data_IF_577562956800
#
_entry.id   IF_577562956800
#
_cell.length_a   1.000
_cell.length_b   1.000
_cell.length_c   1.000
_cell.angle_alpha   90.00
_cell.angle_beta   90.00
_cell.angle_gamma   90.00
#
_symmetry.space_group_name_H-M   'P 1'
#
loop_
_entity.id
_entity.type
_entity.pdbx_description
1 polymer ?
#
# COMPACT_ATOMS: atom_id res chain seq x y z
N UNK A 1 -9.84 26.27 -9.98
CA UNK A 1 -9.05 25.34 -9.64
C UNK A 1 -8.17 25.65 -8.46
N UNK A 2 -7.54 24.76 -7.35
CA UNK A 2 -7.31 25.09 -6.10
C UNK A 2 -6.01 25.35 -5.96
N UNK A 3 -5.11 26.38 -5.66
CA UNK A 3 -3.93 26.59 -5.93
C UNK A 3 -2.85 25.46 -5.60
N UNK A 4 -3.53 24.64 -4.65
CA UNK A 4 -2.88 23.57 -4.70
C UNK A 4 -2.69 22.16 -5.44
N UNK A 5 -3.98 22.48 -6.37
CA UNK A 5 -3.70 21.26 -7.52
C UNK A 5 -3.10 21.69 -8.71
N UNK A 6 -2.43 23.15 -8.85
CA UNK A 6 -1.66 23.32 -9.83
C UNK A 6 -0.31 22.47 -10.55
N UNK A 7 0.53 21.87 -9.29
CA UNK A 7 1.58 21.18 -9.84
C UNK A 7 0.92 19.84 -10.72
N UNK A 8 0.51 19.15 -9.74
CA UNK A 8 -0.33 17.92 -10.01
C UNK A 8 -1.00 17.56 -11.54
N UNK A 9 -1.75 18.92 -11.59
CA UNK A 9 -2.59 19.01 -13.05
C UNK A 9 -1.65 19.26 -13.73
N UNK A 10 -0.53 19.79 -13.70
CA UNK A 10 0.62 20.44 -14.71
C UNK A 10 1.21 19.35 -15.03
N UNK A 11 1.57 17.71 -14.42
CA UNK A 11 2.19 16.88 -14.52
C UNK A 11 1.46 15.49 -15.32
N UNK A 12 0.07 15.60 -14.64
CA UNK A 12 -0.72 14.72 -15.32
C UNK A 12 -0.72 15.13 -16.61
N UNK A 13 -1.11 16.57 -17.20
CA UNK A 13 -0.97 17.26 -18.30
C UNK A 13 -0.01 16.85 -19.30
N UNK A 14 1.11 17.66 -18.61
CA UNK A 14 2.64 17.49 -19.64
C UNK A 14 2.73 15.90 -19.69
N UNK A 15 3.05 15.46 -19.10
CA UNK A 15 4.04 13.79 -18.76
C UNK A 15 2.83 12.36 -19.12
N UNK A 16 1.41 12.39 -18.41
CA UNK A 16 0.78 11.31 -18.22
C UNK A 16 0.08 11.19 -19.49
N UNK A 17 -0.86 12.42 -20.28
CA UNK A 17 -0.91 12.16 -21.23
C UNK A 17 -0.19 11.54 -22.63
N UNK A 18 0.82 11.50 -22.22
CA UNK A 18 1.66 10.51 -23.44
C UNK A 18 1.64 9.19 -24.00
N UNK A 19 0.72 8.74 -22.49
CA UNK A 19 0.18 7.54 -22.33
C UNK A 19 0.83 6.97 -20.77
N UNK A 20 2.12 7.69 -20.75
CA UNK A 20 2.88 7.24 -19.25
C UNK A 20 2.20 7.14 -17.77
N UNK A 21 2.23 6.36 -17.07
CA UNK A 21 1.87 5.95 -15.82
C UNK A 21 2.64 6.59 -14.49
N UNK A 22 2.16 6.62 -13.20
CA UNK A 22 2.95 6.61 -11.94
C UNK A 22 2.87 5.45 -11.22
N UNK A 23 3.91 5.08 -11.35
CA UNK A 23 4.18 3.45 -10.71
C UNK A 23 3.97 3.88 -8.91
N UNK A 24 3.29 3.69 -8.03
CA UNK A 24 3.67 3.23 -6.92
C UNK A 24 3.35 2.16 -6.06
N UNK A 25 4.50 1.45 -5.57
CA UNK A 25 4.36 0.51 -4.50
C UNK A 25 3.58 0.57 -3.62
N UNK A 26 2.86 -0.34 -3.39
CA UNK A 26 1.87 -0.50 -2.13
C UNK A 26 2.65 -1.50 -1.19
N UNK A 27 2.23 -1.66 0.41
CA UNK A 27 2.59 -2.32 1.15
C UNK A 27 2.13 -3.52 1.03
N UNK A 28 2.88 -4.71 1.48
CA UNK A 28 2.29 -5.92 1.93
C UNK A 28 1.17 -6.07 2.67
N UNK A 29 1.53 -5.05 3.59
CA UNK A 29 0.57 -4.74 5.14
C UNK A 29 -1.21 -4.11 4.04
N UNK A 30 -0.94 -3.98 3.33
CA UNK A 30 -2.31 -3.19 2.84
C UNK A 30 -3.37 -4.41 1.88
N UNK A 31 -2.22 -5.33 0.58
CA UNK A 31 -2.52 -6.15 -0.23
C UNK A 31 -2.60 -7.57 0.02
N UNK A 32 -1.83 -7.59 1.26
CA UNK A 32 -1.15 -9.55 1.11
C UNK A 32 -0.63 -10.18 0.25
N UNK A 33 0.17 -8.69 -0.70
CA UNK A 33 1.08 -9.52 -1.70
C UNK A 33 1.96 -7.97 -2.20
N UNK A 34 3.00 -8.32 -2.83
CA UNK A 34 3.67 -7.35 -3.65
C UNK A 34 3.56 -6.97 -4.93
N UNK A 35 2.34 -5.83 -5.31
CA UNK A 35 2.41 -5.32 -6.27
C UNK A 35 2.23 -3.98 -6.51
N UNK A 36 2.86 -3.17 -7.11
CA UNK A 36 2.43 -1.74 -7.69
C UNK A 36 0.82 -1.62 -8.25
N UNK A 37 0.60 -0.29 -7.94
CA UNK A 37 -0.57 0.33 -8.69
C UNK A 37 -0.06 1.16 -9.22
N UNK A 38 -0.46 1.24 -10.88
CA UNK A 38 -0.55 2.36 -11.72
C UNK A 38 -1.54 3.42 -11.39
N UNK A 39 -1.25 4.48 -11.51
CA UNK A 39 -1.79 5.65 -11.92
C UNK A 39 -2.13 6.09 -12.68
N UNK A 40 -3.16 6.17 -14.03
CA UNK A 40 -3.60 6.56 -14.91
C UNK A 40 -3.98 8.20 -15.09
N UNK A 41 -3.60 8.66 -15.95
CA UNK A 41 -3.54 10.63 -16.32
C UNK A 41 -5.76 11.05 -16.15
N UNK A 42 -6.35 9.37 -15.99
CA UNK A 42 -7.84 9.91 -15.87
C UNK A 42 -7.85 9.69 -14.52
N UNK A 43 -6.91 8.77 -13.73
CA UNK A 43 -7.19 8.99 -12.09
C UNK A 43 -6.59 9.84 -11.68
N UNK A 44 -6.13 10.95 -11.91
CA UNK A 44 -5.52 12.17 -11.77
C UNK A 44 -6.18 13.45 -12.31
N UNK A 45 -6.84 13.04 -13.38
CA UNK A 45 -7.56 14.25 -13.95
C UNK A 45 -8.86 14.48 -13.34
N UNK A 46 -9.77 12.85 -13.02
CA UNK A 46 -11.27 12.95 -12.33
C UNK A 46 -10.51 13.38 -10.69
N UNK A 47 -9.46 13.53 -10.45
CA UNK A 47 -9.63 13.64 -9.10
C UNK A 47 -8.98 15.13 -9.06
N UNK A 48 -8.52 15.42 -9.61
CA UNK A 48 -8.70 17.23 -9.32
C UNK A 48 -9.55 17.85 -9.82
N UNK A 49 -10.81 17.23 -10.86
CA UNK A 49 -12.16 17.85 -11.39
C UNK A 49 -13.27 17.39 -10.45
N UNK A 50 -12.79 16.53 -9.42
CA UNK A 50 -13.41 16.27 -8.19
C UNK A 50 -14.60 15.53 -8.53
N UNK A 51 -14.27 14.63 -9.48
CA UNK A 51 -15.21 13.24 -10.38
C UNK A 51 -15.28 11.85 -9.80
N UNK A 52 -15.96 10.92 -9.68
CA UNK A 52 -16.11 9.65 -8.85
C UNK A 52 -14.04 9.24 -8.93
N UNK A 53 -13.87 8.83 -7.83
CA UNK A 53 -12.21 8.74 -7.73
C UNK A 53 -12.38 6.76 -8.06
N UNK A 54 -11.20 6.28 -8.36
CA UNK A 54 -11.27 4.76 -8.68
C UNK A 54 -10.37 4.33 -7.61
N UNK A 55 -10.29 2.95 -7.65
CA UNK A 55 -9.44 2.18 -6.46
C UNK A 55 -8.45 2.12 -6.08
N UNK A 56 -7.39 2.72 -7.38
CA UNK A 56 -6.04 3.11 -7.47
C UNK A 56 -5.69 4.72 -6.51
N UNK A 57 -6.74 5.59 -6.60
CA UNK A 57 -6.81 6.95 -5.66
C UNK A 57 -7.22 6.69 -4.31
N UNK A 58 -8.06 5.23 -4.08
CA UNK A 58 -8.05 4.96 -2.58
C UNK A 58 -6.76 4.05 -2.23
N UNK A 59 -6.48 3.31 -3.23
CA UNK A 59 -4.93 2.68 -2.26
C UNK A 59 -3.69 3.38 -2.55
N UNK A 60 -3.30 4.40 -2.92
CA UNK A 60 -2.39 5.31 -2.73
C UNK A 60 -2.77 6.65 -1.30
N UNK A 61 -3.54 6.67 -0.96
CA UNK A 61 -4.18 7.35 0.27
C UNK A 61 -3.81 6.57 1.00
N UNK A 62 -4.57 5.02 1.34
CA UNK A 62 -4.28 4.03 2.26
C UNK A 62 -2.72 3.78 2.23
N UNK A 63 -1.69 3.99 1.07
CA UNK A 63 -0.67 3.50 1.25
C UNK A 63 0.00 4.97 2.36
N UNK A 64 -0.62 6.09 2.63
CA UNK A 64 0.20 6.90 3.14
C UNK A 64 -0.38 7.02 4.64
N UNK A 65 -1.84 6.69 4.75
CA UNK A 65 -2.07 6.53 6.22
C UNK A 65 -1.16 5.64 6.97
N UNK A 66 -1.45 4.52 6.05
CA UNK A 66 -0.10 3.64 6.71
C UNK A 66 0.97 4.17 7.04
N UNK A 67 1.71 5.06 6.41
CA UNK A 67 3.00 5.18 6.37
C UNK A 67 3.31 6.44 7.31
N UNK A 68 1.53 7.39 7.69
CA UNK A 68 1.31 8.32 8.94
C UNK A 68 1.15 7.48 10.04
N UNK A 69 0.64 6.62 10.04
CA UNK A 69 0.36 5.51 11.07
C UNK A 69 1.94 5.41 11.42
N UNK A 70 2.60 4.50 10.57
CA UNK A 70 3.89 3.96 11.31
C UNK A 70 4.81 5.26 11.40
N UNK A 71 5.01 6.75 11.16
CA UNK A 71 6.11 7.35 11.77
C UNK A 71 5.08 7.97 13.07
N UNK A 72 3.95 7.57 13.23
CA UNK A 72 2.97 8.92 14.63
C UNK A 72 3.23 7.23 15.78
N UNK A 73 3.96 6.17 15.35
CA UNK A 73 4.02 4.52 16.28
C UNK A 73 2.61 3.92 16.43
N UNK A 74 1.76 4.52 15.68
CA UNK A 74 0.57 3.96 15.25
C UNK A 74 0.42 2.39 14.42
N UNK A 75 1.39 2.58 13.80
CA UNK A 75 1.39 1.09 12.99
C UNK A 75 0.46 -0.07 13.54
N UNK A 76 0.59 -0.48 14.09
CA UNK A 76 0.03 -1.59 15.25
C UNK A 76 -1.93 -1.09 15.56
N UNK A 77 -2.05 -0.51 15.48
CA UNK A 77 -3.68 0.17 15.59
C UNK A 77 -4.07 -0.23 14.48
N UNK A 78 -3.95 0.56 13.64
CA UNK A 78 -4.76 0.65 12.02
C UNK A 78 -4.81 -0.52 11.12
N UNK A 79 -4.95 -0.99 10.67
CA UNK A 79 -4.85 -1.58 9.48
C UNK A 79 -5.95 -1.62 8.41
N UNK A 80 -5.35 -1.45 6.74
CA UNK A 80 -5.98 -0.97 5.92
C UNK A 80 -6.51 -2.67 4.96
N UNK A 81 -7.19 -2.49 4.58
CA UNK A 81 -7.37 -3.49 3.63
C UNK A 81 -7.91 -3.12 2.06
N UNK A 82 -6.89 -3.54 1.09
CA UNK A 82 -7.63 -3.24 -0.21
C UNK A 82 -8.96 -3.84 -0.63
N UNK A 83 -9.43 -2.93 -1.40
CA UNK A 83 -10.49 -2.55 -1.40
C UNK A 83 -10.82 -3.63 -2.80
N UNK A 84 -9.54 -4.11 -3.58
CA UNK A 84 -9.31 -5.51 -4.73
C UNK A 84 -9.53 -6.70 -4.31
N UNK A 85 -9.44 -6.47 -3.05
CA UNK A 85 -9.72 -8.43 -2.20
C UNK A 85 -10.85 -8.26 -1.77
N UNK A 86 -12.05 -7.11 -1.91
CA UNK A 86 -12.95 -7.26 -1.20
C UNK A 86 -14.22 -6.64 -1.39
N UNK A 87 -13.97 -5.56 -2.44
CA UNK A 87 -14.68 -5.19 -3.47
C UNK A 87 -15.40 -6.41 -4.57
N UNK A 88 -16.67 -6.49 -5.02
CA UNK A 88 -16.94 -7.23 -6.01
C UNK A 88 -15.94 -6.31 -7.33
N UNK A 89 -16.12 -7.81 -8.32
CA UNK A 89 -15.32 -7.03 -9.81
C UNK A 89 -16.75 -6.86 -10.82
N UNK A 90 -16.97 -5.79 -11.73
CA UNK A 90 -18.24 -6.06 -12.37
C UNK A 90 -18.49 -7.05 -13.20
N UNK A 91 -18.07 -8.16 -13.18
CA UNK A 91 -18.18 -9.34 -14.13
C UNK A 91 -19.36 -10.01 -13.78
N UNK A 92 -18.75 -10.34 -11.96
CA UNK A 92 -19.50 -10.98 -11.62
C UNK A 92 -20.77 -10.99 -11.21
N UNK A 93 -21.98 -12.17 -10.83
CA UNK A 93 -22.63 -12.31 -10.49
C UNK A 93 -22.56 -11.89 -9.17
N UNK A 94 -23.14 -11.08 -8.46
CA UNK A 94 -23.32 -10.61 -6.37
C UNK A 94 -22.83 -11.74 -5.79
N UNK A 95 -22.59 -13.20 -6.32
CA UNK A 95 -22.89 -14.02 -5.39
C UNK A 95 -21.10 -14.65 -6.08
N UNK A 96 -20.86 -14.43 -7.45
CA UNK A 96 -19.30 -15.44 -7.37
C UNK A 96 -18.35 -14.66 -7.11
N UNK A 97 -17.38 -15.17 -6.26
CA UNK A 97 -16.28 -14.89 -5.43
C UNK A 97 -16.79 -14.07 -4.10
N UNK A 98 -17.65 -13.77 -3.77
CA UNK A 98 -17.51 -13.54 -2.61
C UNK A 98 -17.30 -14.53 -1.22
N UNK A 99 -16.84 -15.72 -1.48
CA UNK A 99 -16.35 -16.50 -0.42
C UNK A 99 -14.73 -16.19 -0.82
N UNK A 100 -13.95 -16.28 -1.65
CA UNK A 100 -12.67 -15.53 -2.03
C UNK A 100 -12.27 -14.14 -1.33
N UNK A 101 -13.47 -13.64 -1.15
CA UNK A 101 -13.21 -12.16 -1.11
C UNK A 101 -13.22 -12.14 0.31
N UNK A 102 -14.03 -13.27 1.33
CA UNK A 102 -14.61 -13.18 2.25
C UNK A 102 -13.19 -13.59 3.44
N UNK A 103 -12.48 -14.81 2.49
CA UNK A 103 -11.28 -15.71 2.83
C UNK A 103 -10.09 -14.81 2.82
N UNK A 104 -10.19 -13.81 1.72
CA UNK A 104 -8.68 -12.64 2.02
C UNK A 104 -8.96 -11.75 2.77
N UNK A 105 -10.22 -11.42 3.30
CA UNK A 105 -10.28 -10.38 4.25
C UNK A 105 -10.03 -11.02 5.98
N UNK A 106 -10.24 -12.60 5.87
CA UNK A 106 -10.02 -13.32 7.00
C UNK A 106 -8.65 -13.85 7.21
N UNK A 107 -7.70 -13.65 6.22
CA UNK A 107 -6.17 -13.82 5.80
C UNK A 107 -5.53 -12.72 6.69
N UNK A 108 -6.21 -11.25 6.93
CA UNK A 108 -5.62 -10.01 7.75
C UNK A 108 -6.72 -10.24 8.89
N UNK A 109 -7.21 -11.10 9.30
CA UNK A 109 -7.70 -10.84 10.13
C UNK A 109 -7.07 -12.09 11.30
N UNK A 110 -6.78 -13.14 10.98
CA UNK A 110 -6.50 -14.58 11.50
C UNK A 110 -5.83 -14.25 12.98
N UNK A 111 -4.75 -13.55 13.07
CA UNK A 111 -3.38 -13.04 13.99
C UNK A 111 -4.10 -11.60 14.63
N UNK A 112 -5.20 -11.02 14.24
CA UNK A 112 -5.32 -9.96 15.08
C UNK A 112 -5.13 -9.64 16.52
N UNK A 113 -4.10 -9.16 17.01
CA UNK A 113 -4.00 -8.64 18.34
C UNK A 113 -5.74 -7.98 18.86
N UNK A 114 -5.97 -7.58 20.06
CA UNK A 114 -6.66 -6.88 20.36
C UNK A 114 -6.46 -5.36 20.42
N UNK A 115 -7.62 -4.44 20.08
CA UNK A 115 -8.28 -3.14 20.36
C UNK A 115 -7.09 -2.91 19.03
N UNK A 116 -6.70 -3.74 17.49
CA UNK A 116 -6.58 -3.07 15.78
C UNK A 116 -8.07 -3.00 15.79
N UNK A 117 -7.83 -1.95 14.92
CA UNK A 117 -9.02 -1.54 13.89
C UNK A 117 -8.73 -1.62 12.74
N UNK A 118 -9.71 -2.68 11.88
CA UNK A 118 -8.99 -2.82 10.15
C UNK A 118 -10.39 -2.08 9.18
N UNK A 119 -9.73 -1.16 8.65
CA UNK A 119 -10.11 0.06 8.15
C UNK A 119 -10.73 -0.93 6.15
N UNK A 120 -11.83 -0.84 5.65
CA UNK A 120 -12.17 -1.58 4.77
C UNK A 120 -12.70 -0.78 3.92
N UNK A 121 -12.27 -0.19 2.76
CA UNK A 121 -13.47 0.28 1.83
C UNK A 121 -13.52 -0.49 0.76
N UNK A 122 -15.11 -0.07 0.72
CA UNK A 122 -15.72 -1.24 -0.24
C UNK A 122 -16.55 -0.31 -1.67
N UNK A 123 -16.46 -0.99 -2.61
CA UNK A 123 -17.22 -0.50 -3.84
C UNK A 123 -18.10 -1.09 -4.28
N UNK A 124 -19.32 -0.71 -3.91
CA UNK A 124 -20.92 -1.18 -4.37
C UNK A 124 -21.19 -1.22 -5.88
N UNK A 125 -20.39 -0.86 -6.96
CA UNK A 125 -20.48 -0.77 -8.50
C UNK A 125 -20.66 0.97 -8.52
N UNK A 126 -19.46 1.52 -7.85
CA UNK A 126 -19.83 3.14 -8.26
C UNK A 126 -20.31 3.97 -6.89
N UNK A 127 -20.24 3.09 -5.74
CA UNK A 127 -20.59 3.67 -4.41
C UNK A 127 -19.60 3.17 -3.48
N UNK A 128 -18.76 3.96 -2.86
CA UNK A 128 -17.82 3.77 -1.86
C UNK A 128 -18.59 3.75 -0.55
N UNK A 129 -17.93 2.79 -0.27
CA UNK A 129 -18.45 3.13 1.43
C UNK A 129 -17.28 2.21 1.98
N UNK A 130 -17.18 2.52 3.72
CA UNK A 130 -16.29 1.66 4.82
C UNK A 130 -16.73 1.57 6.21
N UNK A 131 -16.32 0.19 5.90
CA UNK A 131 -16.31 -0.52 7.09
C UNK A 131 -15.00 -0.85 7.95
N UNK A 132 -15.20 0.14 9.39
CA UNK A 132 -14.39 -0.41 10.53
C UNK A 132 -14.63 -1.86 11.34
N UNK A 133 -13.57 -2.55 11.29
CA UNK A 133 -14.04 -3.75 12.17
C UNK A 133 -12.97 -3.62 13.54
N UNK A 134 -13.51 -4.74 14.38
CA UNK A 134 -13.49 -4.61 15.64
C UNK A 134 -13.59 -5.90 15.71
N UNK A 135 -12.14 -7.24 15.45
CA UNK A 135 -12.67 -8.83 15.61
C UNK A 135 -12.90 -8.77 16.85
N UNK A 136 -12.26 -8.35 17.84
CA UNK A 136 -12.71 -8.54 19.50
C UNK A 136 -13.64 -8.34 19.98
N UNK A 137 -14.26 -6.67 19.22
CA UNK A 137 -15.55 -6.88 19.87
C UNK A 137 -16.93 -7.44 19.00
N UNK A 138 -16.62 -7.84 18.10
CA UNK A 138 -17.35 -8.96 16.92
C UNK A 138 -18.27 -7.52 16.07
N UNK A 139 -18.03 -6.29 15.97
CA UNK A 139 -18.22 -4.57 15.88
C UNK A 139 -17.98 -4.47 14.18
N UNK A 140 -18.62 -4.25 13.52
CA UNK A 140 -18.33 -3.51 11.84
C UNK A 140 -19.12 -1.94 12.16
N UNK A 141 -18.41 -0.94 12.44
CA UNK A 141 -18.74 0.42 12.02
C UNK A 141 -18.91 0.29 10.42
N UNK A 142 -20.07 0.96 10.14
CA UNK A 142 -20.36 0.97 8.78
C UNK A 142 -20.47 2.75 8.30
N UNK A 143 -20.05 3.24 7.56
CA UNK A 143 -19.85 4.45 6.86
C UNK A 143 -20.58 4.72 5.68
N UNK A 144 -21.51 4.87 5.20
CA UNK A 144 -22.31 5.40 4.21
C UNK A 144 -22.60 6.84 4.24
N UNK A 145 -21.82 7.81 3.05
CA UNK A 145 -21.97 9.11 2.61
C UNK A 145 -23.47 9.19 2.07
N UNK A 146 -24.11 8.02 1.88
CA UNK A 146 -25.37 8.33 0.74
C UNK A 146 -26.40 7.79 1.63
N UNK A 147 -26.01 6.97 3.30
CA UNK A 147 -27.06 6.46 3.77
C UNK A 147 -28.33 5.26 3.03
N UNK A 148 -28.01 4.75 2.38
CA UNK A 148 -28.51 4.18 1.75
C UNK A 148 -28.81 2.23 2.61
N UNK A 149 -30.15 1.80 2.75
CA UNK A 149 -30.59 1.42 3.42
C UNK A 149 -30.40 -0.23 2.54
N UNK A 150 -29.83 -0.26 1.86
CA UNK A 150 -29.91 -1.96 0.66
C UNK A 150 -28.44 -3.15 1.92
N UNK A 151 -29.57 -4.35 2.01
CA UNK A 151 -28.51 -5.15 2.60
C UNK A 151 -28.04 -5.53 1.42
N UNK A 152 -26.43 -5.35 1.70
CA UNK A 152 -25.52 -5.65 0.50
C UNK A 152 -24.48 -6.61 0.76
N UNK A 153 -24.03 -7.22 -0.64
CA UNK A 153 -22.72 -7.92 -0.43
C UNK A 153 -21.90 -7.68 0.41
N UNK A 154 -21.40 -6.63 0.90
CA UNK A 154 -20.30 -6.33 1.92
C UNK A 154 -21.04 -7.03 3.12
N UNK A 155 -22.13 -6.57 3.87
CA UNK A 155 -22.83 -7.13 5.04
C UNK A 155 -22.70 -8.51 5.06
N UNK A 156 -22.62 -9.44 3.99
CA UNK A 156 -22.59 -10.83 3.54
C UNK A 156 -21.70 -11.28 4.16
N UNK A 157 -20.09 -10.84 3.04
CA UNK A 157 -18.84 -10.75 3.15
C UNK A 157 -18.29 -10.39 4.71
N UNK A 158 -18.76 -9.53 5.04
CA UNK A 158 -17.89 -9.72 6.76
C UNK A 158 -18.85 -10.48 7.31
N UNK A 159 -19.85 -10.98 7.77
CA UNK A 159 -20.38 -12.17 8.44
C UNK A 159 -19.42 -13.51 8.29
N UNK A 160 -19.27 -13.57 6.83
CA UNK A 160 -18.19 -14.51 6.27
C UNK A 160 -16.93 -14.77 6.98
N UNK A 161 -16.19 -13.77 6.76
CA UNK A 161 -15.47 -13.30 7.15
C UNK A 161 -14.78 -13.85 8.70
N UNK A 162 -15.74 -13.28 9.63
CA UNK A 162 -15.83 -13.09 10.97
C UNK A 162 -16.84 -13.79 11.83
N UNK A 163 -17.23 -14.76 11.36
CA UNK A 163 -17.87 -16.66 11.70
C UNK A 163 -16.78 -16.88 11.63
N UNK A 164 -15.68 -17.67 10.06
CA UNK A 164 -14.67 -18.12 10.36
C UNK A 164 -13.80 -17.73 11.20
N UNK A 165 -13.76 -16.63 11.24
CA UNK A 165 -12.22 -16.01 12.47
C UNK A 165 -12.60 -16.29 13.76
N UNK A 166 -14.08 -16.14 13.84
CA UNK A 166 -14.55 -16.76 15.58
C UNK A 166 -14.09 -18.16 15.79
N UNK A 167 -14.61 -19.24 14.50
CA UNK A 167 -14.16 -20.81 14.23
C UNK A 167 -12.33 -20.82 14.69
N UNK A 168 -11.57 -20.55 13.54
CA UNK A 168 -10.43 -20.62 13.65
C UNK A 168 -9.49 -20.03 14.67
N UNK A 169 -10.00 -18.81 15.64
CA UNK A 169 -9.23 -18.62 16.69
C UNK A 169 -9.57 -19.00 17.83
N UNK A 170 -11.04 -19.62 17.90
CA UNK A 170 -11.43 -20.25 19.26
C UNK A 170 -12.41 -19.44 20.05
N UNK A 171 -12.60 -18.11 19.65
CA UNK A 171 -13.49 -17.23 20.37
C UNK A 171 -14.91 -17.70 19.81
N UNK A 172 -15.13 -17.82 18.91
CA UNK A 172 -16.49 -18.38 18.88
C UNK A 172 -17.19 -19.82 20.00
N UNK A 173 -16.37 -20.51 20.40
CA UNK A 173 -17.13 -21.23 21.67
C UNK A 173 -17.10 -20.18 22.50
N UNK A 174 -16.11 -19.46 22.66
CA UNK A 174 -16.36 -18.68 24.47
C UNK A 174 -17.31 -17.65 24.09
N UNK A 175 -17.81 -17.18 22.85
CA UNK A 175 -19.39 -16.04 22.78
C UNK A 175 -20.28 -17.50 22.44
N UNK A 176 -21.17 -18.03 23.59
CA UNK A 176 -21.98 -18.98 23.55
C UNK A 176 -23.39 -17.92 23.11
N UNK A 177 -23.86 -17.64 21.81
CA UNK A 177 -25.10 -17.84 21.47
C UNK A 177 -25.55 -16.90 20.11
N UNK A 178 -24.74 -16.10 19.44
CA UNK A 178 -25.01 -14.97 18.94
C UNK A 178 -23.36 -15.29 17.71
N UNK A 179 -24.23 -16.08 16.56
CA UNK A 179 -22.94 -15.95 15.38
C UNK A 179 -23.10 -14.79 14.40
N UNK A 180 -23.67 -13.67 14.26
CA UNK A 180 -24.10 -12.70 14.03
C UNK A 180 -23.22 -11.20 14.06
N UNK A 181 -22.31 -10.89 13.62
CA UNK A 181 -22.02 -9.57 13.61
C UNK A 181 -22.52 -8.74 13.96
N UNK A 182 -22.17 -7.54 14.94
CA UNK A 182 -23.11 -6.51 15.04
C UNK A 182 -22.38 -5.47 14.26
N UNK A 183 -23.23 -5.46 13.48
CA UNK A 183 -23.54 -3.73 12.09
C UNK A 183 -23.53 -2.59 13.38
N UNK A 184 -23.04 -1.48 13.10
CA UNK A 184 -23.40 -0.47 13.71
C UNK A 184 -23.40 0.75 12.19
N UNK A 185 -24.49 1.35 11.77
CA UNK A 185 -24.37 2.49 10.92
C UNK A 185 -23.72 3.69 11.74
N UNK A 186 -23.01 4.28 11.05
CA UNK A 186 -22.15 5.61 11.89
C UNK A 186 -22.95 6.52 11.06
N UNK A 187 -23.46 7.75 11.99
CA UNK A 187 -23.80 9.27 11.69
C UNK A 187 -22.44 9.92 10.97
N UNK A 188 -22.67 9.64 9.72
CA UNK A 188 -21.49 10.34 8.61
C UNK A 188 -22.15 11.67 8.31
N UNK A 189 -21.70 12.28 8.10
CA UNK A 189 -22.27 13.57 6.86
C UNK A 189 -22.63 12.99 5.24
N UNK A 190 -23.51 13.85 5.19
CA UNK A 190 -24.35 12.79 3.96
C UNK A 190 -23.50 13.99 2.63
N UNK A 191 -23.30 12.48 1.93
CA UNK A 191 -23.38 13.66 0.27
C UNK A 191 -24.50 14.06 -0.33
N UNK A 192 -24.40 15.19 -0.92
CA UNK A 192 -25.47 15.75 -1.57
C UNK A 192 -25.58 15.17 -3.12
N UNK A 193 -24.09 15.32 -3.72
CA UNK A 193 -23.99 14.96 -5.25
C UNK A 193 -24.14 13.72 -5.11
N UNK A 194 -23.28 13.04 -6.35
CA UNK A 194 -23.21 11.56 -7.05
C UNK A 194 -21.96 11.26 -6.94
N UNK A 195 -20.88 11.92 -6.66
CA UNK A 195 -19.60 11.63 -7.42
C UNK A 195 -18.19 11.34 -6.05
N UNK A 196 -19.24 11.92 -5.04
CA UNK A 196 -18.29 12.39 -3.72
C UNK A 196 -17.83 11.33 -2.56
N UNK A 197 -18.25 10.15 -2.46
CA UNK A 197 -18.52 9.27 -2.05
C UNK A 197 -17.07 8.77 -1.39
N UNK A 198 -16.16 8.62 -2.80
CA UNK A 198 -14.81 8.12 -2.84
C UNK A 198 -14.13 9.27 -1.44
N UNK A 199 -14.54 10.15 -1.44
CA UNK A 199 -13.42 11.38 -1.02
C UNK A 199 -14.30 11.47 0.35
N UNK A 200 -15.32 11.43 0.61
CA UNK A 200 -15.82 10.85 2.04
C UNK A 200 -15.12 9.85 2.58
N UNK A 201 -14.69 8.56 1.86
CA UNK A 201 -14.64 7.84 2.61
C UNK A 201 -12.84 7.97 2.79
N UNK A 202 -11.75 8.50 2.04
CA UNK A 202 -10.53 9.20 2.38
C UNK A 202 -10.69 9.85 3.55
N UNK A 203 -11.39 10.91 3.44
CA UNK A 203 -12.02 11.59 4.83
C UNK A 203 -12.19 11.08 6.07
N UNK A 204 -12.84 10.01 6.50
CA UNK A 204 -13.14 9.23 7.19
C UNK A 204 -11.72 8.23 7.64
N UNK A 205 -11.23 7.70 6.55
CA UNK A 205 -9.86 7.24 7.29
C UNK A 205 -9.21 8.04 7.84
N UNK A 206 -8.99 8.85 7.43
CA UNK A 206 -7.92 10.25 7.88
C UNK A 206 -8.55 10.24 9.49
N UNK A 207 -9.28 10.99 9.45
CA UNK A 207 -10.01 11.66 10.86
C UNK A 207 -10.35 9.78 11.77
N UNK A 208 -10.42 8.85 11.39
CA UNK A 208 -10.06 7.47 12.18
C UNK A 208 -8.54 7.69 12.68
N UNK A 209 -7.77 7.55 11.69
CA UNK A 209 -6.49 7.67 12.25
C UNK A 209 -5.96 8.92 13.27
N UNK A 210 -6.05 9.65 12.61
CA UNK A 210 -5.69 11.31 13.36
C UNK A 210 -6.29 11.20 14.75
N UNK A 211 -7.39 10.90 15.06
CA UNK A 211 -8.43 11.44 16.31
C UNK A 211 -9.36 10.36 16.99
N UNK A 212 -8.92 9.16 16.26
CA UNK A 212 -10.08 8.20 16.58
C UNK A 212 -10.81 7.83 15.85
N UNK A 213 -12.22 6.18 16.70
CA UNK A 213 -13.17 6.01 16.05
C UNK A 213 -14.34 6.94 16.41
N UNK A 214 -14.24 7.26 17.74
CA UNK A 214 -14.94 8.26 19.04
C UNK A 214 -15.22 9.98 17.58
N UNK A 215 -14.15 10.30 16.75
CA UNK A 215 -14.14 11.57 16.26
C UNK A 215 -15.14 11.74 15.38
N UNK A 216 -15.75 11.15 14.69
CA UNK A 216 -16.53 11.08 13.73
C UNK A 216 -18.02 11.28 14.29
N UNK A 217 -18.54 10.66 15.79
CA UNK A 217 -19.44 11.29 16.25
C UNK A 217 -20.13 12.50 16.52
N UNK A 218 -18.94 13.67 16.45
CA UNK A 218 -19.01 15.11 16.87
C UNK A 218 -18.96 15.74 15.40
N UNK A 219 -18.31 15.09 14.52
CA UNK A 219 -17.80 16.03 13.07
C UNK A 219 -18.55 16.27 12.26
N UNK A 220 -19.22 17.53 12.36
CA UNK A 220 -19.96 18.35 10.79
C UNK A 220 -18.30 18.41 10.18
N UNK A 221 -18.41 17.06 8.86
CA UNK A 221 -17.05 16.98 7.94
C UNK A 221 -17.41 18.46 7.36
N UNK A 222 -16.04 18.93 7.74
CA UNK A 222 -15.93 20.74 7.66
C UNK A 222 -16.13 20.94 6.00
N UNK A 223 -17.14 21.28 5.68
CA UNK A 223 -17.89 21.78 4.06
C UNK A 223 -16.32 22.11 3.29
N UNK A 224 -15.77 20.95 2.03
CA UNK A 224 -15.01 21.61 1.11
C UNK A 224 -13.90 22.02 1.11
N UNK A 225 -13.84 22.11 2.46
CA UNK A 225 -12.04 23.14 2.44
C UNK A 225 -10.91 21.65 3.25
N UNK A 226 -11.95 20.86 3.44
CA UNK A 226 -10.75 19.03 3.64
C UNK A 226 -10.56 18.68 2.24
N UNK A 227 -10.50 18.73 1.10
CA UNK A 227 -10.01 17.84 0.18
C UNK A 227 -8.98 18.78 -0.18
N UNK A 228 -8.71 20.14 0.11
CA UNK A 228 -7.06 19.92 0.02
C UNK A 228 -5.90 19.25 0.62
N UNK A 229 -6.27 18.49 1.85
CA UNK A 229 -5.19 17.72 2.09
C UNK A 229 -5.35 16.45 1.46
N UNK A 230 -6.45 16.18 0.88
CA UNK A 230 -6.49 14.84 0.05
C UNK A 230 -4.90 15.03 -1.47
N UNK A 231 -5.46 16.74 -1.67
CA UNK A 231 -4.28 17.39 -2.44
C UNK A 231 -2.90 17.61 -2.15
N UNK A 232 -2.63 17.77 -0.67
CA UNK A 232 -1.45 17.65 0.20
C UNK A 232 -1.11 16.73 0.10
N UNK A 233 -1.80 15.34 0.02
CA UNK A 233 -1.48 13.71 -0.04
C UNK A 233 -0.67 13.33 -1.28
N UNK A 234 -1.44 14.38 -2.74
CA UNK A 234 -0.62 13.94 -3.99
C UNK A 234 0.23 14.84 -3.80
N UNK A 235 1.17 15.79 -3.52
CA UNK A 235 2.13 16.80 -3.20
C UNK A 235 2.94 16.12 -2.34
N UNK A 236 2.69 15.65 -1.08
CA UNK A 236 4.00 14.56 -0.65
C UNK A 236 4.45 13.59 -1.37
N UNK A 237 3.42 13.06 -2.62
CA UNK A 237 4.15 11.99 -3.29
C UNK A 237 4.87 12.44 -4.51
N UNK A 238 4.63 13.60 -5.08
CA UNK A 238 5.36 14.34 -5.71
C UNK A 238 6.93 15.13 -5.23
N UNK A 239 6.85 15.46 -3.74
CA UNK A 239 8.03 15.50 -2.94
C UNK A 239 9.21 14.13 -3.05
N UNK A 240 8.61 12.66 -3.26
CA UNK A 240 8.77 11.78 -2.60
C UNK A 240 9.70 11.31 -4.78
N UNK A 241 8.72 11.54 -5.68
CA UNK A 241 9.12 11.39 -6.71
C UNK A 241 10.34 11.89 -7.05
N UNK A 242 10.35 13.53 -7.05
CA UNK A 242 11.75 14.33 -7.12
C UNK A 242 12.94 14.25 -6.05
N UNK A 243 12.89 13.95 -5.60
CA UNK A 243 13.57 12.82 -4.46
C UNK A 243 14.16 11.72 -5.20
N UNK A 244 13.46 10.42 -5.72
CA UNK A 244 13.90 9.50 -6.63
C UNK A 244 14.55 9.88 -8.08
N UNK A 245 14.00 11.08 -8.29
CA UNK A 245 14.77 11.49 -9.48
C UNK A 245 16.03 11.93 -9.63
N UNK A 246 15.96 13.02 -8.39
CA UNK A 246 17.20 13.19 -7.83
C UNK A 246 18.15 12.33 -7.35
N UNK A 247 18.12 11.46 -7.19
CA UNK A 247 19.03 10.40 -6.33
C UNK A 247 19.52 9.85 -7.62
N UNK A 248 18.50 9.61 -8.83
CA UNK A 248 18.79 8.26 -9.75
C UNK A 248 19.95 9.13 -10.73
N UNK A 249 19.05 10.64 -10.97
CA UNK A 249 20.17 11.22 -11.72
C UNK A 249 21.92 11.24 -10.67
N UNK A 250 21.63 11.83 -9.96
CA UNK A 250 22.93 11.80 -9.04
C UNK A 250 23.61 10.67 -9.00
N UNK A 251 23.26 9.60 -8.97
CA UNK A 251 23.38 8.06 -9.43
C UNK A 251 24.28 7.84 -10.61
N UNK A 252 23.65 8.49 -11.56
CA UNK A 252 24.03 8.41 -13.16
C UNK A 252 24.87 9.43 -13.55
N UNK A 253 24.95 10.54 -12.70
CA UNK A 253 26.17 11.50 -13.00
C UNK A 253 27.58 10.62 -12.28
N UNK A 254 27.49 10.07 -11.08
CA UNK A 254 28.64 9.67 -10.29
C UNK A 254 29.39 8.38 -11.58
N UNK A 255 28.47 7.97 -11.85
CA UNK A 255 29.21 6.71 -12.40
C UNK A 255 29.67 7.17 -13.57
N UNK A 256 28.90 7.88 -14.47
CA UNK A 256 29.93 8.46 -15.59
C UNK A 256 30.99 9.55 -15.32
N UNK A 257 31.15 10.03 -14.49
CA UNK A 257 31.91 10.91 -14.05
C UNK A 257 33.09 10.24 -13.66
N UNK A 258 32.72 8.96 -13.21
CA UNK A 258 34.37 7.93 -12.76
C UNK A 258 34.33 7.19 -14.01
N UNK A 259 33.94 7.04 -14.82
CA UNK A 259 34.15 6.06 -15.87
C UNK A 259 35.05 6.94 -17.14
N UNK A 260 35.09 8.69 -16.89
CA UNK A 260 35.74 9.35 -18.10
C UNK A 260 36.96 9.99 -17.40
N UNK A 261 37.27 9.16 -16.36
CA UNK A 261 38.83 9.76 -15.48
C UNK A 261 39.78 8.83 -16.15
N UNK A 262 39.59 7.54 -16.43
CA UNK A 262 40.93 6.64 -16.56
C UNK A 262 41.40 7.52 -18.13
N UNK A 263 42.09 8.56 -18.00
CA UNK A 263 43.72 9.16 -19.34
C UNK A 263 44.94 8.10 -18.95
N UNK A 264 44.68 7.37 -20.02
CA UNK A 264 46.36 6.67 -20.31
C UNK A 264 47.43 7.76 -20.74
N UNK A 265 47.91 7.48 -19.68
CA UNK A 265 49.54 8.88 -20.14
C UNK A 265 50.72 8.86 -19.58
N UNK A 266 51.34 8.10 -19.81
CA UNK A 266 52.92 8.35 -19.93
C UNK A 266 54.09 8.66 -18.68
N UNK A 267 54.58 7.48 -18.76
CA UNK A 267 56.44 8.20 -18.09
C UNK A 267 56.80 8.40 -17.30
N UNK A 268 57.49 7.91 -16.12
CA UNK A 268 58.75 8.27 -16.09
C UNK A 268 59.88 7.55 -15.38
N UNK A 269 61.01 7.65 -15.67
CA UNK A 269 62.03 6.84 -15.33
C UNK A 269 62.51 7.24 -13.73
N UNK A 270 63.82 5.78 -13.66
CA UNK A 270 64.43 5.71 -12.65
C UNK A 270 64.28 5.76 -11.59
N UNK A 271 65.03 4.61 -10.83
CA UNK A 271 65.69 4.12 -10.03
C UNK A 271 66.61 3.23 -9.69
N UNK A 272 67.64 2.78 -9.86
CA UNK A 272 67.85 1.71 -9.49
C UNK A 272 68.48 1.25 -8.28
N UNK A 273 68.43 0.17 -7.36
CA UNK A 273 69.40 0.15 -6.08
C UNK A 273 69.27 -1.62 -6.24
N UNK A 274 70.98 -2.27 -6.39
CA UNK A 274 71.63 -3.50 -6.96
C UNK A 274 71.75 -4.09 -5.74
N UNK A 275 71.29 -5.54 -5.20
CA UNK A 275 72.00 -6.50 -4.91
C UNK A 275 72.32 -6.89 -3.37
N UNK A 276 72.47 -8.03 -2.88
CA UNK A 276 72.88 -8.99 -3.49
C UNK A 276 72.32 -10.30 -2.96
N UNK A 277 73.13 -11.92 -2.67
CA UNK A 277 71.83 -13.12 -3.57
C UNK A 277 72.09 -13.86 -2.29
N UNK A 278 70.96 -14.79 -2.18
CA UNK A 278 71.21 -16.58 -1.97
C UNK A 278 70.44 -17.58 -1.80
N UNK A 279 70.60 -18.37 -2.29
CA UNK A 279 69.65 -19.44 -2.43
C UNK A 279 68.04 -20.18 -2.73
N UNK A 280 68.63 -20.45 -4.07
CA UNK A 280 67.52 -22.15 -4.89
C UNK A 280 68.07 -22.91 -4.39
N UNK A 281 67.67 -24.13 -4.37
CA UNK A 281 66.35 -24.52 -5.04
C UNK A 281 65.37 -25.43 -4.54
N UNK A 282 63.78 -25.74 -5.00
CA UNK A 282 63.94 -26.88 -6.41
C UNK A 282 62.67 -26.59 -6.29
N UNK A 283 62.27 -26.90 -8.12
CA UNK A 283 60.83 -27.29 -8.92
C UNK A 283 60.42 -28.60 -8.23
N UNK A 284 59.69 -28.99 -8.29
CA UNK A 284 58.97 -30.13 -8.53
C UNK A 284 57.50 -30.12 -9.43
N UNK A 285 57.43 -30.72 -10.00
CA UNK A 285 56.28 -30.42 -10.78
C UNK A 285 55.06 -31.08 -10.56
N UNK A 286 53.28 -31.32 -11.38
CA UNK A 286 52.30 -32.00 -11.53
C UNK A 286 51.62 -31.44 -9.71
N UNK A 287 50.32 -31.32 -10.26
CA UNK A 287 48.97 -31.82 -11.36
C UNK A 287 48.15 -30.83 -10.98
N UNK A 288 47.31 -31.70 -12.19
CA UNK A 288 45.47 -30.99 -12.56
C UNK A 288 45.04 -31.14 -11.27
N UNK A 289 44.34 -29.84 -10.66
CA UNK A 289 42.88 -29.61 -9.43
C UNK A 289 42.12 -29.48 -10.63
N UNK A 290 40.89 -30.33 -10.69
CA UNK A 290 39.71 -30.09 -10.67
C UNK A 290 39.18 -29.51 -9.55
N UNK A 291 38.13 -28.45 -10.01
CA UNK A 291 37.51 -27.84 -9.19
C UNK A 291 36.70 -28.76 -8.36
N UNK A 292 36.42 -29.64 -7.15
CA UNK A 292 35.81 -30.19 -6.88
C UNK A 292 34.52 -29.58 -6.13
N UNK A 293 33.51 -29.57 -6.02
CA UNK A 293 32.69 -29.06 -5.76
C UNK A 293 31.56 -29.35 -4.00
N UNK A 294 31.41 -28.33 -3.40
CA UNK A 294 31.30 -29.01 -1.60
C UNK A 294 30.01 -29.54 -1.52
N UNK A 295 30.35 -30.33 -0.40
CA UNK A 295 29.62 -31.60 -0.53
C UNK A 295 28.44 -31.14 0.52
N UNK A 296 26.87 -30.78 0.51
CA UNK A 296 26.06 -30.25 1.68
C UNK A 296 26.13 -31.38 2.81
N UNK A 297 26.53 -31.24 3.91
CA UNK A 297 26.63 -32.36 5.11
C UNK A 297 24.89 -32.57 5.67
N UNK A 298 24.42 -31.89 4.35
CA UNK A 298 22.72 -31.94 5.52
C UNK A 298 21.95 -33.06 4.52
N UNK A 299 22.34 -33.28 3.68
CA UNK A 299 21.88 -34.25 2.53
C UNK A 299 22.30 -34.48 1.38
N UNK A 300 23.82 -34.89 1.27
CA UNK A 300 25.21 -35.96 0.95
C UNK A 300 24.93 -35.87 -0.68
N UNK A 301 24.64 -35.07 -1.30
CA UNK A 301 24.34 -34.82 -2.59
C UNK A 301 25.78 -33.76 -2.88
N UNK A 302 26.07 -33.43 -4.14
CA UNK A 302 26.93 -32.77 -5.08
C UNK A 302 25.91 -31.74 -5.56
N UNK A 303 26.08 -30.22 -5.79
CA UNK A 303 25.57 -29.55 -6.36
C UNK A 303 26.56 -28.25 -7.36
#
# INVERSE_FOLDING_TARGET
>A
MNRAMKPLAYYAHSFMRQGNQIEVPIPYTIMGFDMPVFLSFEDIYEFINLQEISANCILVYMRYLEELCRINGQAEKFVFVSPSLISPVRTNTEDAGRRERADNLLSFLRDAPKERLYLVPHNRGRHWVLGVIDPWEDLVLYFDPLREKKRDDFTELMNMALTDWKITTGEGIRRRRDCKTKFSNRPCPLQEGSVECGYFILGFMRDIVLNGIDALENVRVSRVKEYAEVVEMAMIYERALAGVQKENELKRSNFTSKAGQWKYGGTNKGKQKQENPQKRPRQDQTDSMMYEKPVCNNCGKNH
#
